data_IF_557222202779
#
_entry.id   IF_557222202779
#
_cell.length_a   1.000
_cell.length_b   1.000
_cell.length_c   1.000
_cell.angle_alpha   90.00
_cell.angle_beta   90.00
_cell.angle_gamma   90.00
#
_symmetry.space_group_name_H-M   'P 1'
#
loop_
_entity.id
_entity.type
_entity.pdbx_description
1 polymer ?
#
# COMPACT_ATOMS: atom_id res chain seq x y z
N UNK A 1 27.96 20.36 -0.23
CA UNK A 1 28.77 19.08 -0.02
C UNK A 1 27.20 18.30 -0.08
N UNK A 2 27.82 17.01 0.46
CA UNK A 2 26.30 16.16 0.64
C UNK A 2 26.22 15.69 2.25
N UNK A 3 25.13 15.57 2.67
CA UNK A 3 25.15 15.40 4.22
C UNK A 3 24.74 13.88 3.99
N UNK A 4 25.70 13.10 4.41
CA UNK A 4 25.85 11.78 4.45
C UNK A 4 24.96 10.76 5.80
N UNK A 5 24.41 12.31 6.17
CA UNK A 5 23.72 11.80 7.51
C UNK A 5 21.92 11.79 7.53
N UNK A 6 21.30 12.09 5.87
CA UNK A 6 20.08 12.19 5.03
C UNK A 6 19.97 11.12 4.42
N UNK A 7 21.20 10.14 3.88
CA UNK A 7 21.28 8.75 3.23
C UNK A 7 21.20 7.36 4.15
N UNK A 8 20.02 6.40 3.69
CA UNK A 8 20.76 5.60 4.25
C UNK A 8 19.23 4.25 3.71
N UNK A 9 20.07 3.27 3.51
CA UNK A 9 19.84 2.32 2.57
C UNK A 9 18.41 1.44 3.12
N UNK A 10 17.11 1.16 1.97
CA UNK A 10 15.93 0.73 2.62
C UNK A 10 16.00 -0.67 3.59
N UNK A 11 17.09 -1.14 3.47
CA UNK A 11 17.66 -2.23 4.51
C UNK A 11 17.18 -1.57 6.17
N UNK A 12 17.23 -0.30 6.12
CA UNK A 12 17.36 0.38 7.48
C UNK A 12 15.96 1.14 8.00
N UNK A 13 14.89 1.24 6.94
CA UNK A 13 13.75 1.55 7.18
C UNK A 13 13.15 0.40 7.96
N UNK A 14 11.74 0.63 8.44
CA UNK A 14 10.73 0.49 9.18
C UNK A 14 10.09 -0.51 8.39
N UNK A 15 10.69 -1.94 8.83
CA UNK A 15 9.95 -3.10 8.14
C UNK A 15 8.61 -3.84 9.41
N UNK A 16 7.06 -3.51 9.06
CA UNK A 16 6.09 -4.19 9.44
C UNK A 16 5.72 -5.60 8.95
N UNK A 17 5.36 -6.61 9.17
CA UNK A 17 4.97 -7.76 8.74
C UNK A 17 3.13 -7.43 9.17
N UNK A 18 2.32 -7.72 8.26
CA UNK A 18 1.23 -7.75 7.60
C UNK A 18 0.88 -9.08 7.53
N UNK A 19 -0.85 -9.84 7.82
CA UNK A 19 -1.30 -10.87 7.31
C UNK A 19 -1.38 -11.18 6.20
N UNK A 20 -0.82 -10.46 4.87
CA UNK A 20 -0.93 -10.09 3.76
C UNK A 20 0.37 -9.99 3.05
N UNK A 21 1.30 -9.81 4.28
CA UNK A 21 2.46 -9.78 3.45
C UNK A 21 3.34 -8.80 4.67
N UNK A 22 3.99 -7.55 3.50
CA UNK A 22 4.70 -6.20 4.85
C UNK A 22 4.87 -5.00 3.91
N UNK A 23 4.99 -4.38 4.49
CA UNK A 23 5.36 -2.62 4.44
C UNK A 23 6.88 -2.37 5.23
N UNK A 24 7.03 -1.34 4.08
CA UNK A 24 8.55 -0.57 4.47
C UNK A 24 8.21 0.75 4.53
N UNK A 25 8.08 1.45 5.57
CA UNK A 25 8.02 3.12 5.42
C UNK A 25 9.07 3.17 5.44
N UNK A 26 9.69 3.76 4.68
CA UNK A 26 10.93 4.53 3.88
C UNK A 26 10.88 6.06 3.82
N UNK A 27 9.69 6.93 3.87
CA UNK A 27 9.55 8.52 3.91
C UNK A 27 8.96 8.60 4.96
N UNK A 28 9.07 9.59 5.47
CA UNK A 28 7.81 10.45 6.29
C UNK A 28 8.18 11.49 6.89
N UNK A 29 7.19 12.54 6.99
CA UNK A 29 7.83 13.90 6.64
C UNK A 29 6.02 14.20 7.90
N UNK A 30 6.18 15.81 8.13
CA UNK A 30 4.83 16.37 8.32
C UNK A 30 3.87 16.14 7.39
N UNK A 31 4.51 16.68 6.23
CA UNK A 31 3.42 16.33 5.00
C UNK A 31 3.40 15.27 3.99
N UNK A 32 4.35 14.24 4.31
CA UNK A 32 3.82 13.40 3.36
C UNK A 32 4.57 11.92 4.11
N UNK A 33 3.93 10.85 3.44
CA UNK A 33 4.55 9.14 3.78
C UNK A 33 4.74 8.18 2.37
N UNK A 34 5.62 8.17 2.59
CA UNK A 34 6.44 6.17 1.44
C UNK A 34 6.08 4.89 2.02
N UNK A 35 5.31 4.35 0.89
CA UNK A 35 5.67 2.76 1.48
C UNK A 35 6.13 1.95 0.74
N UNK A 36 6.77 1.25 0.19
CA UNK A 36 7.10 0.04 0.14
C UNK A 36 6.48 -1.06 0.43
N UNK A 37 5.39 -1.98 -0.46
CA UNK A 37 4.25 -2.45 0.07
C UNK A 37 4.16 -3.93 -0.69
N UNK A 38 4.70 -5.09 0.18
CA UNK A 38 4.30 -6.57 -0.47
C UNK A 38 3.30 -7.21 -0.39
N UNK A 39 2.31 -7.49 -1.10
CA UNK A 39 1.52 -8.78 -1.17
C UNK A 39 1.61 -9.59 -1.40
N UNK A 40 1.58 -10.77 -0.82
CA UNK A 40 1.88 -12.51 -0.82
C UNK A 40 0.89 -12.67 -2.13
N UNK A 41 1.68 -13.52 -3.05
CA UNK A 41 0.25 -14.43 -3.72
C UNK A 41 -0.99 -14.79 -2.75
N UNK A 42 -1.97 -14.69 -3.79
CA UNK A 42 -3.07 -15.44 -3.61
C UNK A 42 -4.00 -14.81 -2.21
N UNK A 43 -3.05 -13.52 -1.55
CA UNK A 43 -3.31 -12.37 -0.23
C UNK A 43 -3.88 -11.12 -0.62
N UNK A 44 -4.92 -10.72 -0.16
CA UNK A 44 -5.25 -9.41 0.39
C UNK A 44 -5.37 -8.65 1.15
N UNK A 45 -5.52 -7.53 1.16
CA UNK A 45 -6.11 -6.41 2.39
C UNK A 45 -7.24 -6.46 2.66
N UNK A 46 -7.77 -5.59 3.96
CA UNK A 46 -9.19 -5.52 4.18
C UNK A 46 -9.70 -4.43 2.87
N UNK A 47 -10.97 -4.64 2.85
CA UNK A 47 -11.90 -3.70 2.22
C UNK A 47 -12.16 -2.43 3.00
N UNK A 48 -11.68 -1.45 2.94
CA UNK A 48 -11.55 0.05 3.41
C UNK A 48 -11.74 0.64 3.17
N UNK A 49 -11.72 2.28 4.22
CA UNK A 49 -11.96 3.47 3.36
C UNK A 49 -10.79 4.09 4.48
N UNK A 50 -10.55 5.35 3.84
CA UNK A 50 -9.70 6.17 4.98
C UNK A 50 -10.22 7.51 5.06
N UNK A 51 -10.37 8.13 6.20
CA UNK A 51 -11.67 9.34 6.02
C UNK A 51 -10.57 10.62 5.55
N UNK A 52 -9.63 10.75 5.99
CA UNK A 52 -8.95 11.68 5.69
C UNK A 52 -8.00 11.79 4.68
N UNK A 53 -6.94 10.68 4.48
CA UNK A 53 -5.77 9.75 3.75
C UNK A 53 -6.09 9.69 2.70
N UNK A 54 -5.28 10.73 1.59
CA UNK A 54 -5.15 10.62 0.51
C UNK A 54 -4.26 9.70 -0.06
N UNK A 55 -4.00 8.98 -1.03
CA UNK A 55 -2.81 8.32 -1.53
C UNK A 55 -2.74 7.83 -3.02
N UNK A 56 -1.62 7.49 -3.56
CA UNK A 56 -1.05 6.85 -4.96
C UNK A 56 -0.50 6.17 -4.91
N UNK A 57 -0.99 4.94 -5.35
CA UNK A 57 -0.26 3.52 -5.74
C UNK A 57 0.81 3.03 -7.49
N UNK A 58 1.57 3.03 -7.19
CA UNK A 58 2.64 2.48 -8.57
C UNK A 58 2.56 1.25 -8.19
N UNK A 59 2.67 0.32 -9.14
CA UNK A 59 2.79 -0.93 -9.61
C UNK A 59 3.86 -1.46 -10.05
N UNK A 60 4.90 -1.53 -9.11
CA UNK A 60 6.28 -2.03 -9.33
C UNK A 60 6.42 -3.20 -10.27
N UNK A 61 5.81 -4.39 -9.33
CA UNK A 61 5.88 -5.69 -10.28
C UNK A 61 4.95 -6.82 -9.69
N UNK A 62 4.19 -7.60 -10.39
CA UNK A 62 3.05 -8.67 -10.78
C UNK A 62 2.11 -7.83 -10.74
N UNK A 63 0.85 -8.41 -10.88
CA UNK A 63 -0.41 -7.94 -11.46
C UNK A 63 -1.12 -7.44 -10.17
N UNK A 64 -1.63 -5.96 -9.76
CA UNK A 64 -2.21 -5.42 -8.94
C UNK A 64 -3.93 -6.04 -8.88
N UNK A 65 -4.59 -6.72 -8.10
CA UNK A 65 -6.12 -6.43 -8.15
C UNK A 65 -6.20 -5.68 -6.78
N UNK A 66 -7.34 -4.64 -7.75
CA UNK A 66 -8.35 -3.80 -6.75
C UNK A 66 -9.38 -3.68 -6.79
N UNK A 67 -9.97 -3.66 -5.51
CA UNK A 67 -11.99 -4.39 -5.29
C UNK A 67 -12.04 -2.62 -4.93
N UNK A 68 -13.44 -2.25 -5.67
CA UNK A 68 -14.26 -1.58 -4.82
C UNK A 68 -15.22 -2.64 -4.09
N UNK A 69 -16.57 -1.57 -3.83
CA UNK A 69 -17.59 -2.57 -3.15
C UNK A 69 -18.38 -3.50 -3.96
N UNK A 70 -18.18 -3.53 -5.71
CA UNK A 70 -18.92 -4.24 -6.07
C UNK A 70 -18.04 -4.75 -7.25
N UNK A 71 -17.10 -4.51 -7.42
CA UNK A 71 -16.30 -4.92 -8.69
C UNK A 71 -14.97 -5.24 -8.45
N UNK A 72 -13.73 -5.66 -9.58
CA UNK A 72 -12.59 -5.49 -9.04
C UNK A 72 -11.86 -5.26 -10.55
N UNK A 73 -10.72 -4.60 -10.91
CA UNK A 73 -9.73 -4.65 -11.86
C UNK A 73 -8.56 -5.19 -11.54
N UNK A 74 -7.75 -5.35 -12.48
CA UNK A 74 -6.39 -5.73 -12.86
C UNK A 74 -5.21 -5.07 -13.33
N UNK A 75 -3.87 -4.69 -12.71
CA UNK A 75 -2.63 -3.65 -13.11
C UNK A 75 -1.57 -3.96 -13.31
N UNK A 76 -1.48 -4.25 -14.59
CA UNK A 76 -0.07 -4.36 -14.76
C UNK A 76 1.20 -3.85 -14.28
N UNK A 77 1.97 -3.90 -14.09
CA UNK A 77 3.36 -2.97 -13.95
C UNK A 77 3.78 -1.71 -14.40
N UNK A 78 3.66 -0.65 -13.78
CA UNK A 78 3.87 0.62 -14.42
C UNK A 78 2.56 1.60 -14.12
N UNK A 79 1.45 0.48 -13.96
CA UNK A 79 0.16 1.38 -13.81
C UNK A 79 0.15 2.16 -12.11
N UNK A 80 -0.81 3.57 -12.36
CA UNK A 80 -0.52 4.37 -11.30
C UNK A 80 -2.31 4.27 -10.36
N UNK A 81 -2.46 3.82 -9.35
CA UNK A 81 -4.00 3.61 -8.87
C UNK A 81 -4.06 4.90 -7.38
N UNK A 82 -5.09 5.73 -7.94
CA UNK A 82 -5.27 7.07 -6.68
C UNK A 82 -6.52 6.81 -6.25
N UNK A 83 -6.23 6.80 -4.84
CA UNK A 83 -7.06 6.70 -3.72
C UNK A 83 -7.94 8.03 -3.20
N UNK A 84 -9.31 8.44 -3.38
CA UNK A 84 -9.26 9.53 -2.60
C UNK A 84 -9.62 9.03 -0.97
N UNK A 85 -9.84 10.61 -0.11
CA UNK A 85 -10.29 10.25 1.65
C UNK A 85 -12.15 9.78 1.06
N UNK A 86 -12.65 8.63 1.90
CA UNK A 86 -13.67 8.16 1.66
C UNK A 86 -14.01 6.92 0.64
N UNK A 87 -12.92 6.75 -0.23
CA UNK A 87 -12.82 6.05 -1.35
C UNK A 87 -12.84 4.17 -0.79
N UNK A 88 -13.83 3.41 -0.58
CA UNK A 88 -13.83 1.86 -0.31
C UNK A 88 -13.06 1.53 -1.53
N UNK A 89 -11.52 1.02 -1.04
CA UNK A 89 -11.01 -0.63 -2.01
C UNK A 89 -10.32 -0.99 -1.39
N UNK A 90 -9.82 -1.99 -2.01
CA UNK A 90 -8.99 -3.22 -1.51
C UNK A 90 -7.81 -3.39 -2.06
N UNK A 91 -6.70 -4.08 -2.01
CA UNK A 91 -5.82 -4.38 -2.70
C UNK A 91 -5.20 -5.76 -2.66
N UNK A 92 -4.71 -6.64 -3.53
CA UNK A 92 -4.51 -7.83 -3.25
C UNK A 92 -3.35 -8.33 -4.52
N UNK A 93 -3.11 -9.53 -4.19
CA UNK A 93 -2.31 -10.67 -5.35
C UNK A 93 -2.99 -11.22 -5.80
N UNK A 94 -2.76 -11.76 -7.00
CA UNK A 94 -3.22 -12.70 -7.69
C UNK A 94 -2.76 -14.65 -7.09
N UNK A 95 -3.56 -15.45 -7.15
CA UNK A 95 -3.21 -16.98 -7.19
C UNK A 95 -1.89 -16.99 -7.44
N UNK A 96 -1.24 -16.68 -8.50
CA UNK A 96 0.06 -16.92 -9.25
C UNK A 96 1.13 -16.08 -8.89
N UNK A 97 1.71 -14.96 -8.37
CA UNK A 97 2.12 -14.24 -8.47
C UNK A 97 2.02 -13.23 -6.94
N UNK A 98 3.07 -13.10 -6.41
CA UNK A 98 2.98 -11.18 -5.49
C UNK A 98 3.08 -10.46 -6.17
N UNK A 99 2.81 -9.49 -5.73
CA UNK A 99 2.74 -7.84 -5.88
C UNK A 99 3.80 -7.22 -5.14
N UNK A 100 4.56 -6.28 -5.71
CA UNK A 100 5.04 -5.33 -4.63
C UNK A 100 4.92 -3.94 -5.72
N UNK A 101 4.22 -3.14 -4.26
CA UNK A 101 3.74 -1.43 -5.02
C UNK A 101 4.88 -0.51 -4.22
N UNK A 102 4.27 0.59 -4.90
CA UNK A 102 4.82 1.79 -4.03
C UNK A 102 4.11 2.31 -3.59
N UNK A 103 3.61 3.16 -2.14
CA UNK A 103 2.77 4.07 -2.38
C UNK A 103 3.14 5.36 -1.43
N UNK A 104 2.35 6.34 -2.28
CA UNK A 104 2.58 7.96 -0.99
C UNK A 104 1.63 8.31 -1.20
N UNK A 105 1.23 9.19 0.52
CA UNK A 105 0.28 9.61 0.78
C UNK A 105 0.40 10.74 1.67
N UNK A 106 -0.84 11.40 1.79
CA UNK A 106 -0.93 12.28 3.16
C UNK A 106 -0.51 11.84 4.42
N UNK A 107 0.17 12.78 5.51
CA UNK A 107 0.47 11.92 6.67
C UNK A 107 -0.46 11.17 7.44
N UNK A 108 -1.45 10.74 7.56
CA UNK A 108 -2.28 10.23 8.21
C UNK A 108 -2.56 8.31 8.39
N UNK A 109 -1.26 7.96 9.05
CA UNK A 109 -0.62 6.90 8.82
C UNK A 109 -1.61 5.56 9.70
N UNK A 110 -2.64 6.25 10.31
CA UNK A 110 -3.19 5.41 11.23
C UNK A 110 -4.98 5.29 10.84
N UNK A 111 -4.97 6.39 10.03
CA UNK A 111 -6.43 6.06 9.55
C UNK A 111 -7.09 5.42 8.65
N UNK A 112 -7.89 4.40 9.10
CA UNK A 112 -8.29 3.42 8.37
C UNK A 112 -9.49 2.83 8.84
N UNK A 113 -10.86 2.72 7.97
CA UNK A 113 -11.66 1.98 8.61
C UNK A 113 -11.70 0.62 7.80
N UNK A 114 -12.15 -0.45 8.49
CA UNK A 114 -12.21 -1.89 7.70
C UNK A 114 -13.30 -2.22 7.78
N UNK A 115 -13.99 -2.20 6.90
CA UNK A 115 -15.11 -3.11 6.13
C UNK A 115 -15.32 -4.20 6.38
N UNK A 116 -14.20 -4.98 5.73
CA UNK A 116 -14.63 -6.05 5.80
C UNK A 116 -12.93 -7.11 5.89
N UNK A 117 -12.26 -7.66 6.54
CA UNK A 117 -11.04 -8.08 7.06
C UNK A 117 -11.17 -10.16 6.67
N UNK A 118 -10.15 -10.37 6.05
CA UNK A 118 -10.34 -11.93 5.86
C UNK A 118 -9.47 -12.45 7.22
N UNK A 119 -8.32 -11.41 7.60
CA UNK A 119 -8.16 -11.72 9.01
C UNK A 119 -8.43 -11.88 10.23
N UNK A 120 -9.53 -11.37 10.23
CA UNK A 120 -10.51 -10.53 11.54
C UNK A 120 -9.44 -9.88 12.51
N UNK A 121 -9.14 -8.83 12.10
CA UNK A 121 -7.83 -7.52 12.93
C UNK A 121 -9.51 -7.02 13.60
#
# INVERSE_FOLDING_TARGET
MIDSSRVKHISLCNKTDKPWGYEILWAQTDDYVAKLMHINMNSRMSLQLHEKKEETLYVVSGELKVWDEEDFALYAPGHVYHVKPGQIHRFGANSVESVMLMEVSTPELDDVVRLADDYKR
#
